data_IF_517226329620
#
_entry.id   IF_517226329620
#
_cell.length_a   1.000
_cell.length_b   1.000
_cell.length_c   1.000
_cell.angle_alpha   90.00
_cell.angle_beta   90.00
_cell.angle_gamma   90.00
#
_symmetry.space_group_name_H-M   'P 1'
#
loop_
_entity.id
_entity.type
_entity.pdbx_description
1 polymer ?
#
# COMPACT_ATOMS: atom_id res chain seq x y z
N UNK A 1 -13.89 20.06 10.50
CA UNK A 1 -14.89 19.45 9.76
C UNK A 1 -13.80 18.03 9.56
N UNK A 2 -14.63 16.83 9.91
CA UNK A 2 -13.94 14.89 9.95
C UNK A 2 -14.57 14.92 8.63
N UNK A 3 -13.17 14.42 7.69
CA UNK A 3 -13.75 14.21 6.54
C UNK A 3 -13.97 12.63 6.33
N UNK A 4 -15.07 11.74 5.25
CA UNK A 4 -15.39 10.51 5.36
C UNK A 4 -14.11 9.84 5.40
N UNK A 5 -12.71 10.37 4.93
CA UNK A 5 -11.06 9.73 4.54
C UNK A 5 -10.89 9.55 5.72
N UNK A 6 -11.37 10.24 6.58
CA UNK A 6 -10.37 10.43 8.11
C UNK A 6 -11.59 9.47 8.88
N UNK A 7 -12.83 9.41 8.96
CA UNK A 7 -13.76 8.53 9.41
C UNK A 7 -13.75 6.95 9.19
N UNK A 8 -13.32 6.69 8.10
CA UNK A 8 -12.84 5.07 7.62
C UNK A 8 -11.78 4.53 8.49
N UNK A 9 -11.14 5.56 8.87
CA UNK A 9 -9.34 5.12 9.55
C UNK A 9 -9.06 3.85 8.81
N UNK A 10 -9.15 4.33 7.14
CA UNK A 10 -8.41 2.46 6.65
C UNK A 10 -6.92 2.68 7.13
N UNK A 11 -6.42 1.56 7.42
CA UNK A 11 -4.63 1.17 7.96
C UNK A 11 -4.03 1.54 6.50
N UNK A 12 -3.06 1.86 6.82
CA UNK A 12 -1.91 1.72 5.71
C UNK A 12 -1.66 0.17 5.19
N UNK A 13 -1.61 0.22 3.80
CA UNK A 13 -1.26 -0.83 3.08
C UNK A 13 -2.77 -1.69 3.15
N UNK A 14 -3.94 -1.56 4.02
CA UNK A 14 -5.31 -2.27 3.15
C UNK A 14 -5.48 -2.13 1.98
N UNK A 15 -5.86 -3.52 1.08
CA UNK A 15 -6.08 -3.03 -0.22
C UNK A 15 -7.65 -2.84 -0.86
N UNK A 16 -7.84 -1.66 -1.62
CA UNK A 16 -9.36 -1.52 -2.05
C UNK A 16 -9.53 -1.70 -2.76
N UNK A 17 -10.36 -2.44 -3.33
CA UNK A 17 -11.38 -2.02 -4.39
C UNK A 17 -12.04 -0.74 -4.81
N UNK A 18 -11.83 -0.10 -6.10
CA UNK A 18 -12.38 0.97 -6.19
C UNK A 18 -13.42 1.10 -7.89
N UNK A 19 -14.31 1.82 -7.92
CA UNK A 19 -15.03 2.69 -9.40
C UNK A 19 -14.71 3.29 -9.32
N UNK A 20 -13.02 3.81 -9.43
CA UNK A 20 -12.80 4.94 -10.29
C UNK A 20 -12.25 5.02 -11.55
N UNK A 21 -12.92 5.73 -12.33
CA UNK A 21 -12.45 5.69 -14.29
C UNK A 21 -10.99 6.44 -13.98
N UNK A 22 -10.43 7.25 -13.27
CA UNK A 22 -9.14 7.18 -13.62
C UNK A 22 -7.95 5.75 -13.28
N UNK A 23 -8.53 5.17 -11.91
CA UNK A 23 -7.73 4.15 -11.53
C UNK A 23 -8.08 2.89 -12.76
N UNK A 24 -9.28 2.75 -13.26
CA UNK A 24 -9.57 1.83 -13.90
C UNK A 24 -8.68 1.68 -15.46
N UNK A 25 -8.29 3.15 -16.11
CA UNK A 25 -7.71 3.41 -17.10
C UNK A 25 -5.93 2.89 -16.77
N UNK A 26 -5.78 3.51 -15.75
CA UNK A 26 -4.34 2.91 -15.33
C UNK A 26 -4.04 1.47 -15.03
N UNK A 27 -5.41 0.77 -14.82
CA UNK A 27 -5.08 -0.89 -14.56
C UNK A 27 -5.13 -1.54 -15.79
N UNK A 28 -6.06 -0.78 -16.64
CA UNK A 28 -6.19 -1.16 -18.21
C UNK A 28 -4.71 -1.48 -18.96
N UNK A 29 -4.01 -0.28 -18.49
CA UNK A 29 -3.01 0.06 -19.43
C UNK A 29 -2.09 -0.71 -18.84
N UNK A 30 -1.66 -0.94 -17.54
CA UNK A 30 -0.68 -1.77 -16.76
C UNK A 30 -1.29 -3.47 -17.36
N UNK A 31 -2.01 -3.92 -17.37
CA UNK A 31 -2.95 -5.06 -17.20
C UNK A 31 -3.78 -5.34 -18.63
N UNK A 32 -3.53 -5.34 -20.07
CA UNK A 32 -5.00 -5.43 -20.84
C UNK A 32 -5.28 -6.46 -20.91
N UNK A 33 -6.59 -6.63 -21.03
CA UNK A 33 -7.34 -7.91 -20.42
C UNK A 33 -7.97 -8.17 -19.24
N UNK A 34 -7.69 -7.39 -18.23
CA UNK A 34 -7.99 -7.33 -16.82
C UNK A 34 -9.30 -7.10 -16.80
N UNK A 35 -10.26 -8.38 -16.59
CA UNK A 35 -12.03 -8.35 -16.63
C UNK A 35 -12.46 -8.11 -14.70
N UNK A 36 -11.51 -8.12 -13.72
CA UNK A 36 -12.27 -7.94 -12.24
C UNK A 36 -11.60 -6.43 -11.65
N UNK A 37 -11.78 -5.73 -11.17
CA UNK A 37 -11.63 -4.90 -10.25
C UNK A 37 -9.99 -5.18 -9.43
N UNK A 38 -9.27 -4.71 -9.85
CA UNK A 38 -7.92 -4.51 -9.05
C UNK A 38 -7.99 -3.93 -7.87
N UNK A 39 -7.00 -4.51 -6.77
CA UNK A 39 -6.98 -4.58 -5.70
C UNK A 39 -5.94 -3.00 -5.54
N UNK A 40 -5.81 -2.00 -4.91
CA UNK A 40 -4.69 -0.91 -4.75
C UNK A 40 -4.46 -0.85 -3.27
N UNK A 41 -3.22 -0.31 -3.00
CA UNK A 41 -2.88 0.00 -1.34
C UNK A 41 -3.30 0.94 -1.13
N UNK A 42 -4.04 1.11 -0.04
CA UNK A 42 -4.23 2.37 0.70
C UNK A 42 -2.93 2.62 1.32
N UNK A 43 -2.90 4.24 1.31
CA UNK A 43 -1.30 4.80 1.71
C UNK A 43 -1.92 6.02 3.03
N UNK A 44 -2.72 7.26 2.88
CA UNK A 44 -3.12 7.83 3.97
C UNK A 44 -4.04 8.79 3.13
N UNK A 45 -4.60 9.81 4.34
CA UNK A 45 -5.82 10.60 4.25
C UNK A 45 -5.27 11.89 3.81
N UNK A 46 -5.12 12.68 2.43
CA UNK A 46 -4.73 13.63 1.92
C UNK A 46 -6.16 14.48 1.48
N UNK A 47 -6.62 15.33 2.92
CA UNK A 47 -7.78 16.43 2.60
C UNK A 47 -8.48 15.32 2.99
N UNK A 48 -9.86 15.64 1.85
CA UNK A 48 -10.88 14.56 1.93
C UNK A 48 -10.86 13.29 0.98
N UNK A 49 -9.61 13.33 0.29
CA UNK A 49 -9.28 12.06 -0.53
C UNK A 49 -8.44 11.07 0.33
N UNK A 50 -8.64 9.87 -0.28
CA UNK A 50 -7.50 8.56 0.17
C UNK A 50 -6.35 8.75 -1.04
N UNK A 51 -5.17 8.90 -0.72
CA UNK A 51 -4.01 8.69 -1.76
C UNK A 51 -3.81 6.95 -1.39
N UNK A 52 -3.62 6.24 -2.59
CA UNK A 52 -3.70 5.15 -2.65
C UNK A 52 -2.66 4.62 -3.74
N UNK A 53 -1.93 3.42 -3.87
CA UNK A 53 -1.11 3.10 -4.47
C UNK A 53 -1.49 1.86 -5.30
N UNK A 54 -0.77 1.62 -6.80
CA UNK A 54 -0.51 0.20 -7.32
C UNK A 54 0.13 -0.63 -6.72
N UNK A 55 0.23 -2.20 -6.60
CA UNK A 55 1.80 -2.76 -6.67
C UNK A 55 2.33 -2.60 -6.96
N UNK A 56 2.90 -1.91 -8.18
CA UNK A 56 3.65 -1.22 -9.30
C UNK A 56 4.24 0.27 -8.79
N UNK A 57 3.51 0.80 -7.48
CA UNK A 57 3.44 2.15 -7.35
C UNK A 57 3.00 3.10 -7.74
N UNK A 58 2.46 3.64 -8.78
CA UNK A 58 1.49 4.48 -9.57
C UNK A 58 0.84 4.88 -8.30
N UNK A 59 0.72 6.32 -7.72
CA UNK A 59 0.04 6.83 -7.11
C UNK A 59 -1.87 7.40 -7.78
N UNK A 60 -2.52 7.16 -7.12
CA UNK A 60 -3.70 7.93 -7.62
C UNK A 60 -3.93 8.24 -5.86
N UNK A 61 -4.95 9.09 -6.12
CA UNK A 61 -6.01 9.68 -5.01
C UNK A 61 -7.21 9.59 -5.37
N UNK A 62 -8.11 9.29 -4.88
CA UNK A 62 -9.78 8.89 -4.63
C UNK A 62 -10.68 9.57 -3.54
N UNK A 63 -12.16 9.32 -3.98
CA UNK A 63 -12.81 9.48 -2.88
C UNK A 63 -13.00 8.44 -2.48
N UNK A 64 -13.21 8.52 -0.85
CA UNK A 64 -13.76 7.53 0.03
C UNK A 64 -14.84 6.77 -0.38
N UNK A 65 -15.77 7.20 -1.65
CA UNK A 65 -17.16 6.90 -1.72
C UNK A 65 -16.71 6.06 -2.95
N UNK A 66 -15.63 5.88 -3.85
CA UNK A 66 -15.48 5.03 -4.59
C UNK A 66 -15.10 3.84 -4.34
N UNK A 67 -14.93 3.66 -3.10
CA UNK A 67 -14.32 2.36 -2.58
C UNK A 67 -15.56 0.98 -2.39
N UNK A 68 -15.18 -0.33 -3.29
CA UNK A 68 -16.34 -0.55 -3.15
C UNK A 68 -16.02 -1.99 -2.46
N UNK A 69 -14.85 -2.56 -1.88
CA UNK A 69 -14.23 -3.20 -0.74
C UNK A 69 -12.99 -3.02 -0.20
N UNK A 70 -12.39 -3.79 1.21
CA UNK A 70 -11.73 -3.24 1.71
C UNK A 70 -10.96 -4.93 2.02
N UNK A 71 -9.90 -5.05 1.74
CA UNK A 71 -9.07 -6.08 2.65
C UNK A 71 -8.59 -5.66 4.03
N UNK A 72 -8.54 -5.36 5.19
CA UNK A 72 -7.54 -4.54 5.96
C UNK A 72 -6.53 -5.57 6.45
N UNK A 73 -5.17 -4.66 6.38
CA UNK A 73 -4.01 -5.51 6.70
C UNK A 73 -3.31 -4.71 7.59
N UNK A 74 -2.45 -5.75 8.47
CA UNK A 74 -2.12 -4.84 9.92
C UNK A 74 -0.28 -3.71 9.47
N UNK A 75 -0.77 -2.74 9.79
CA UNK A 75 0.27 -1.50 9.45
C UNK A 75 1.24 -2.19 9.74
N UNK A 76 2.63 -2.15 9.21
CA UNK A 76 3.97 -2.31 8.97
C UNK A 76 4.56 -1.23 9.32
N UNK A 77 5.24 -1.45 10.95
CA UNK A 77 5.79 -0.21 11.66
C UNK A 77 7.41 -0.67 11.34
N UNK A 78 8.15 0.40 11.42
CA UNK A 78 9.70 0.53 10.76
C UNK A 78 10.38 1.43 11.82
N UNK A 79 11.38 1.36 12.17
CA UNK A 79 12.19 2.43 12.71
C UNK A 79 12.70 2.84 11.66
N UNK A 80 12.72 4.51 11.08
CA UNK A 80 12.84 5.53 10.12
C UNK A 80 13.60 6.79 10.49
N UNK A 81 14.78 7.04 10.16
CA UNK A 81 15.50 8.24 10.70
C UNK A 81 14.53 9.47 9.63
N UNK A 82 14.11 10.11 10.83
CA UNK A 82 13.51 11.49 10.51
C UNK A 82 14.55 12.52 9.42
N UNK A 83 14.04 13.75 8.42
CA UNK A 83 14.42 14.45 7.86
C UNK A 83 15.88 15.55 8.39
N UNK A 84 15.25 15.92 9.70
CA UNK A 84 16.15 16.70 10.55
C UNK A 84 17.27 16.02 11.00
N UNK A 85 17.29 14.39 11.74
CA UNK A 85 18.40 14.07 12.18
C UNK A 85 19.58 13.16 10.73
N UNK A 86 18.38 13.05 9.59
CA UNK A 86 19.67 12.94 8.70
C UNK A 86 20.63 14.10 7.94
N UNK A 87 19.95 15.08 7.67
CA UNK A 87 20.73 16.18 7.65
C UNK A 87 21.73 16.51 8.65
N UNK A 88 21.37 16.64 9.78
CA UNK A 88 22.54 16.69 11.13
C UNK A 88 23.99 15.22 11.06
N UNK A 89 23.12 14.60 10.88
CA UNK A 89 24.46 13.14 10.21
C UNK A 89 25.12 13.24 9.17
N UNK A 90 24.28 14.05 8.41
CA UNK A 90 25.35 14.70 7.01
C UNK A 90 26.49 15.55 7.12
N UNK A 91 25.90 16.42 8.34
CA UNK A 91 27.51 17.50 8.59
C UNK A 91 28.14 17.04 9.38
N UNK A 92 28.26 15.67 10.05
CA UNK A 92 29.45 15.02 11.03
C UNK A 92 30.80 14.84 10.24
N UNK A 93 31.68 14.84 10.47
CA UNK A 93 32.97 14.44 9.87
C UNK A 93 32.96 13.22 9.47
N UNK A 94 33.91 12.81 8.30
CA UNK A 94 33.55 11.38 7.43
C UNK A 94 33.47 10.45 8.50
N UNK A 95 34.59 10.34 9.50
CA UNK A 95 34.66 9.10 10.48
C UNK A 95 33.43 8.94 11.12
N UNK A 96 32.97 9.58 11.99
CA UNK A 96 31.75 9.04 12.51
C UNK A 96 30.41 9.09 11.42
N UNK A 97 30.39 9.69 11.06
CA UNK A 97 29.32 9.50 9.44
C UNK A 97 29.51 7.48 8.78
N UNK A 98 30.37 6.91 9.04
CA UNK A 98 30.66 5.40 9.12
C UNK A 98 30.27 5.01 10.37
N UNK A 99 30.18 5.34 11.58
CA UNK A 99 29.76 4.64 12.65
C UNK A 99 27.93 4.55 12.49
N UNK A 100 27.56 3.28 12.61
CA UNK A 100 26.57 3.18 12.19
C UNK A 100 25.73 3.97 13.57
N UNK A 101 24.49 4.34 13.11
CA UNK A 101 23.56 5.47 14.26
C UNK A 101 23.22 4.83 14.85
N UNK A 102 23.04 5.40 16.01
CA UNK A 102 22.14 4.29 17.52
C UNK A 102 20.66 4.55 17.46
N UNK A 103 20.28 4.01 17.99
CA UNK A 103 18.89 3.70 18.04
C UNK A 103 17.82 5.09 18.40
N UNK A 104 18.38 5.95 19.13
CA UNK A 104 18.12 7.46 19.15
C UNK A 104 17.98 8.19 18.14
N UNK A 105 18.48 7.80 17.16
CA UNK A 105 18.54 8.70 15.47
C UNK A 105 17.05 8.04 14.84
N UNK A 106 16.67 7.14 15.31
CA UNK A 106 15.69 6.46 14.36
C UNK A 106 13.88 6.98 15.20
N UNK A 107 12.76 6.75 14.38
CA UNK A 107 11.54 7.26 14.92
C UNK A 107 10.43 6.11 14.47
N UNK A 108 9.80 5.40 14.89
CA UNK A 108 8.58 4.43 14.53
C UNK A 108 7.46 5.48 13.46
N UNK A 109 7.66 4.28 12.37
CA UNK A 109 7.18 5.06 10.98
C UNK A 109 5.77 3.80 10.43
N UNK A 110 4.91 4.15 10.14
CA UNK A 110 4.30 3.10 9.27
C UNK A 110 4.98 3.34 7.55
N UNK A 111 5.39 2.17 6.99
CA UNK A 111 5.76 2.03 5.85
C UNK A 111 4.29 1.40 4.78
N UNK A 112 5.07 2.89 3.96
CA UNK A 112 3.81 3.36 2.98
C UNK A 112 3.94 2.43 1.40
N UNK A 113 4.98 2.19 0.92
CA UNK A 113 6.03 1.49 0.12
C UNK A 113 7.50 1.24 0.05
N UNK A 114 7.82 0.53 -1.24
CA UNK A 114 9.50 0.45 -1.12
C UNK A 114 9.50 0.86 -2.83
N UNK A 115 10.77 1.00 -2.75
CA UNK A 115 11.17 0.69 -4.39
C UNK A 115 12.57 -0.91 -4.27
N UNK A 116 12.30 -1.38 -5.12
CA UNK A 116 13.80 -2.23 -5.14
C UNK A 116 14.68 -2.17 -6.57
N UNK A 117 15.81 -2.41 -6.28
CA UNK A 117 16.74 -1.86 -7.50
C UNK A 117 16.70 -3.04 -8.58
N UNK A 118 17.55 -3.32 -9.59
CA UNK A 118 17.53 -4.89 -10.67
C UNK A 118 17.99 -5.17 -10.07
N UNK A 119 18.58 -5.59 -8.70
CA UNK A 119 18.75 -6.85 -8.57
C UNK A 119 18.11 -7.73 -7.26
N UNK A 120 16.46 -6.44 -7.34
CA UNK A 120 15.50 -7.14 -6.36
C UNK A 120 15.90 -7.15 -5.01
N UNK A 121 16.52 -5.89 -4.50
CA UNK A 121 17.47 -5.64 -3.15
C UNK A 121 16.72 -4.28 -3.26
N UNK A 122 16.09 -3.95 -1.85
CA UNK A 122 15.31 -2.62 -1.15
C UNK A 122 16.44 -1.84 -1.50
N UNK A 123 15.96 -0.76 -2.66
CA UNK A 123 16.53 0.16 -2.52
C UNK A 123 16.62 1.58 -1.65
N UNK A 124 15.32 1.79 -1.73
CA UNK A 124 14.15 2.91 -0.68
C UNK A 124 13.22 2.48 0.08
N UNK A 125 13.00 3.03 1.12
CA UNK A 125 11.50 3.10 1.81
C UNK A 125 10.80 4.50 2.26
N UNK A 126 9.62 3.80 1.62
CA UNK A 126 8.95 5.47 2.41
C UNK A 126 7.77 5.34 2.99
N UNK A 127 8.28 6.40 3.86
CA UNK A 127 7.19 5.95 5.51
C UNK A 127 6.56 7.04 5.83
N UNK A 128 5.48 7.22 6.32
CA UNK A 128 4.65 8.41 7.75
C UNK A 128 4.99 8.21 9.14
N UNK A 129 5.36 8.78 9.46
CA UNK A 129 6.24 8.83 10.40
C UNK A 129 4.56 8.69 11.82
N UNK A 130 5.00 8.06 12.75
CA UNK A 130 3.55 7.79 13.75
C UNK A 130 3.24 9.47 14.44
N UNK A 131 4.81 9.65 14.61
CA UNK A 131 4.49 11.31 15.40
C UNK A 131 4.39 12.53 14.10
N UNK A 132 3.43 13.13 14.62
CA UNK A 132 2.98 14.07 13.32
C UNK A 132 3.46 15.00 13.32
N UNK A 133 4.44 15.22 13.81
CA UNK A 133 5.31 16.56 14.00
C UNK A 133 6.07 16.32 12.82
N UNK A 134 6.79 14.85 12.32
CA UNK A 134 7.63 14.78 11.98
C UNK A 134 7.37 14.23 9.76
N UNK A 135 6.08 14.29 9.79
CA UNK A 135 5.39 14.56 8.83
C UNK A 135 5.45 16.26 8.27
N UNK A 136 6.70 16.98 7.54
CA UNK A 136 7.28 17.89 7.09
C UNK A 136 5.94 17.90 5.56
N UNK A 137 5.93 16.85 4.79
CA UNK A 137 4.87 16.78 3.54
C UNK A 137 3.62 15.70 3.95
N UNK A 138 2.63 16.31 3.05
CA UNK A 138 1.25 15.56 3.34
C UNK A 138 1.12 14.39 3.14
N UNK A 139 2.11 13.69 2.18
CA UNK A 139 2.59 12.11 1.14
C UNK A 139 4.05 11.58 2.37
N UNK A 140 4.06 10.19 1.94
CA UNK A 140 4.80 9.50 2.62
C UNK A 140 6.53 9.95 1.87
N UNK A 141 6.94 9.77 2.96
CA UNK A 141 8.81 10.35 2.80
C UNK A 141 9.33 9.57 2.77
N UNK A 142 10.76 9.15 1.94
CA UNK A 142 12.13 8.77 2.03
C UNK A 142 12.49 8.67 2.90
N UNK A 143 12.96 7.71 3.65
CA UNK A 143 13.95 7.29 4.95
C UNK A 143 14.67 6.21 5.04
N UNK A 144 15.91 6.57 5.73
CA UNK A 144 17.00 5.82 5.89
C UNK A 144 16.09 5.12 7.36
N UNK A 145 16.38 3.46 7.10
CA UNK A 145 15.81 3.10 8.05
C UNK A 145 16.70 2.26 8.76
N UNK A 146 17.09 1.77 10.38
CA UNK A 146 17.79 1.00 10.93
C UNK A 146 17.97 -0.37 10.15
N UNK A 147 18.95 -1.11 10.89
CA UNK A 147 19.15 -2.47 10.52
C UNK A 147 17.89 -3.81 10.51
N UNK A 148 17.42 -3.66 11.42
CA UNK A 148 16.31 -4.43 12.46
C UNK A 148 15.29 -4.25 11.06
N UNK A 149 14.70 -3.56 11.08
CA UNK A 149 13.60 -2.87 9.87
C UNK A 149 14.30 -2.78 8.62
N UNK A 150 15.45 -2.73 7.94
CA UNK A 150 15.65 -3.34 6.72
C UNK A 150 15.73 -4.70 6.61
N UNK A 151 16.28 -5.51 7.42
CA UNK A 151 16.02 -7.31 7.37
C UNK A 151 14.62 -7.83 7.47
N UNK A 152 13.70 -7.06 8.46
CA UNK A 152 12.52 -7.35 7.86
C UNK A 152 11.46 -6.98 6.81
N UNK A 153 11.82 -5.76 6.13
CA UNK A 153 11.65 -5.54 4.50
C UNK A 153 12.14 -6.22 3.68
N UNK A 154 13.67 -7.14 3.68
CA UNK A 154 13.83 -8.09 2.90
C UNK A 154 12.69 -9.10 2.83
N UNK A 155 12.20 -9.58 3.87
CA UNK A 155 11.52 -10.84 3.52
C UNK A 155 9.54 -10.85 3.33
N UNK A 156 9.26 -9.66 3.79
CA UNK A 156 7.81 -9.35 3.32
C UNK A 156 7.68 -7.83 2.25
N UNK A 157 8.78 -7.22 1.97
CA UNK A 157 8.84 -6.59 0.27
C UNK A 157 8.40 -7.14 -1.12
N UNK A 158 7.38 -7.59 -1.00
CA UNK A 158 6.25 -8.04 -2.16
C UNK A 158 5.12 -7.35 -2.32
N UNK A 159 5.06 -7.67 -3.75
CA UNK A 159 3.65 -6.59 -4.41
C UNK A 159 2.45 -7.32 -4.04
N UNK A 160 2.21 -8.14 -3.45
CA UNK A 160 1.15 -9.17 -2.60
C UNK A 160 0.64 -8.69 -1.58
N UNK A 161 1.89 -8.18 -1.03
CA UNK A 161 1.67 -7.11 0.45
C UNK A 161 1.95 -5.57 0.97
N UNK A 162 2.47 -5.27 -0.41
CA UNK A 162 2.22 -3.71 -0.37
C UNK A 162 2.93 -3.25 -2.17
N UNK A 163 2.84 -2.08 -2.13
CA UNK A 163 2.97 -1.10 -3.20
C UNK A 163 4.94 -1.81 -2.86
N UNK A 164 5.52 -2.60 -4.39
CA UNK A 164 6.93 -2.33 -4.61
C UNK A 164 7.24 -1.74 -5.62
N UNK A 165 7.30 -0.63 -6.19
CA UNK A 165 7.98 0.20 -6.94
C UNK A 165 9.34 -0.45 -7.80
N UNK A 166 9.70 -0.71 -9.02
CA UNK A 166 10.64 -0.88 -9.80
C UNK A 166 10.93 -0.13 -10.81
N UNK A 167 13.02 0.06 -10.87
CA UNK A 167 12.86 1.17 -11.64
C UNK A 167 13.07 0.40 -13.09
N UNK A 168 12.80 -0.77 -13.52
CA UNK A 168 12.85 -1.75 -14.68
C UNK A 168 11.65 -1.77 -15.23
N UNK A 169 10.30 -1.21 -14.85
CA UNK A 169 8.92 -0.37 -14.95
C UNK A 169 8.20 -2.19 -15.50
N UNK A 170 6.42 -1.64 -15.16
CA UNK A 170 4.89 -2.46 -14.99
C UNK A 170 4.67 -3.36 -13.88
N UNK A 171 3.85 -2.66 -13.32
CA UNK A 171 2.67 -2.76 -12.20
C UNK A 171 2.41 -4.36 -13.02
N UNK A 172 2.98 -5.50 -12.04
CA UNK A 172 2.85 -6.87 -11.67
C UNK A 172 1.51 -6.92 -10.75
N UNK A 173 0.04 -6.62 -11.71
CA UNK A 173 -1.47 -6.34 -11.25
C UNK A 173 -1.48 -8.20 -10.32
N UNK A 174 -0.49 -9.00 -11.09
CA UNK A 174 -0.70 -10.70 -10.59
C UNK A 174 -0.95 -10.90 -9.63
N UNK A 175 0.29 -9.83 -8.62
CA UNK A 175 0.37 -10.06 -6.99
C UNK A 175 -0.91 -9.65 -6.08
N UNK A 176 -1.64 -9.24 -6.61
CA UNK A 176 -3.12 -9.33 -5.74
C UNK A 176 -4.06 -10.25 -6.28
N UNK A 177 -3.79 -11.44 -6.77
CA UNK A 177 -4.71 -12.58 -7.58
C UNK A 177 -4.93 -13.38 -6.24
N UNK A 178 -4.36 -13.40 -5.19
CA UNK A 178 -5.13 -14.03 -3.95
C UNK A 178 -6.19 -13.78 -3.45
N UNK A 179 -6.25 -12.83 -3.31
CA UNK A 179 -7.93 -11.81 -2.96
C UNK A 179 -9.01 -12.41 -3.98
N UNK A 180 -8.59 -11.66 -5.46
CA UNK A 180 -9.36 -11.61 -6.38
C UNK A 180 -9.87 -13.30 -6.67
N UNK A 181 -9.41 -14.57 -6.07
CA UNK A 181 -9.34 -15.77 -6.68
C UNK A 181 -10.51 -16.26 -5.45
N UNK A 182 -10.83 -15.81 -4.22
CA UNK A 182 -11.01 -15.73 -3.14
C UNK A 182 -12.52 -14.97 -3.46
N UNK A 183 -12.47 -13.86 -4.09
CA UNK A 183 -13.59 -13.73 -4.43
C UNK A 183 -14.70 -14.41 -5.38
N UNK A 184 -13.89 -14.70 -6.12
CA UNK A 184 -14.35 -15.87 -7.33
C UNK A 184 -15.36 -16.40 -6.94
N UNK A 185 -14.74 -17.34 -5.89
CA UNK A 185 -15.34 -18.35 -4.99
C UNK A 185 -16.45 -18.52 -5.18
N UNK A 186 -16.30 -16.79 -3.58
CA UNK A 186 -17.60 -16.39 -3.00
C UNK A 186 -18.59 -16.29 -4.07
N UNK A 187 -18.09 -15.52 -5.42
CA UNK A 187 -19.19 -15.30 -5.62
C UNK A 187 -19.93 -16.28 -6.79
N UNK A 188 -19.15 -17.91 -6.82
CA UNK A 188 -19.81 -18.78 -7.77
C UNK A 188 -20.43 -19.32 -6.56
N UNK A 189 -20.30 -19.56 -5.53
CA UNK A 189 -21.13 -19.79 -4.08
C UNK A 189 -22.41 -19.11 -4.02
N UNK A 190 -21.92 -18.03 -4.13
CA UNK A 190 -23.24 -16.91 -4.12
C UNK A 190 -24.04 -17.32 -5.47
N UNK A 191 -24.10 -17.54 -6.75
CA UNK A 191 -24.53 -18.36 -7.76
C UNK A 191 -25.36 -18.99 -7.94
N UNK A 192 -24.51 -20.05 -7.19
CA UNK A 192 -25.43 -21.44 -7.03
C UNK A 192 -26.07 -21.95 -5.79
N UNK A 193 -26.37 -20.61 -5.12
CA UNK A 193 -27.61 -20.65 -3.89
C UNK A 193 -28.37 -20.36 -4.36
N UNK A 194 -28.06 -18.48 -5.37
CA UNK A 194 -29.23 -18.07 -5.49
C UNK A 194 -29.90 -19.10 -7.05
N UNK A 195 -29.30 -19.51 -7.37
CA UNK A 195 -29.78 -20.42 -8.91
C UNK A 195 -30.56 -21.21 -8.19
N UNK A 196 -30.28 -22.10 -7.35
CA UNK A 196 -30.88 -23.30 -6.26
C UNK A 196 -32.25 -22.69 -5.75
N UNK A 197 -31.99 -21.75 -5.20
CA UNK A 197 -33.74 -20.85 -4.36
C UNK A 197 -34.34 -20.66 -5.56
N UNK A 198 -34.66 -19.71 -6.50
CA UNK A 198 -34.92 -19.61 -7.73
C UNK A 198 -35.44 -21.23 -8.21
N UNK A 199 -35.01 -21.90 -8.29
CA UNK A 199 -35.05 -23.38 -8.81
C UNK A 199 -36.18 -23.99 -7.59
N UNK A 200 -36.16 -23.98 -6.87
CA UNK A 200 -36.93 -24.39 -5.69
C UNK A 200 -38.14 -23.60 -5.64
N UNK A 201 -38.31 -22.44 -5.87
CA UNK A 201 -39.41 -21.03 -5.79
C UNK A 201 -40.24 -21.88 -6.96
N UNK A 202 -39.98 -22.53 -8.03
CA UNK A 202 -40.61 -23.20 -8.89
C UNK A 202 -41.52 -24.31 -9.33
N UNK A 203 -41.09 -25.12 -8.03
CA UNK A 203 -41.86 -26.64 -7.71
C UNK A 203 -43.13 -26.90 -6.72
N UNK A 204 -43.06 -25.35 -6.13
CA UNK A 204 -44.63 -25.39 -5.04
C UNK A 204 -45.64 -24.49 -6.21
N UNK A 205 -45.98 -25.77 -6.75
CA UNK A 205 -47.53 -25.69 -7.95
C UNK A 205 -48.35 -26.82 -7.18
#
# INVERSE_FOLDING_TARGET
MTSLASLLAIPPLSKLQLQSQAVLREAAIASPGFIELPFWFSQCVVGDQLEIRSPGGYVARVSPGDICDIVPADPVVVQAMPRHVLVQRQKLPVRERQTEPGPECYRPAYLMWVMKDRWNRLDAAFVRFLDGTLNEEAGPQQAPLDTASHQLLRSIARRDRMPVASRAGRASWSAVTRELATHREARKASRKFFAAALSSSSGCA
#
